data_IF_540515397600
#
_entry.id   IF_540515397600
#
_cell.length_a   1.000
_cell.length_b   1.000
_cell.length_c   1.000
_cell.angle_alpha   90.00
_cell.angle_beta   90.00
_cell.angle_gamma   90.00
#
_symmetry.space_group_name_H-M   'P 1'
#
loop_
_entity.id
_entity.type
_entity.pdbx_description
1 polymer ?
#
# COMPACT_ATOMS: atom_id res chain seq x y z
N UNK A 1 9.80 13.97 4.57
CA UNK A 1 8.36 13.83 5.01
C UNK A 1 8.27 12.38 4.25
N UNK A 2 7.40 11.31 5.07
CA UNK A 2 7.85 10.19 5.35
C UNK A 2 6.33 9.49 4.74
N UNK A 3 6.47 8.93 3.51
CA UNK A 3 5.29 8.61 3.18
C UNK A 3 4.84 6.81 2.96
N UNK A 4 3.87 6.26 3.59
CA UNK A 4 3.82 4.40 3.94
C UNK A 4 3.10 4.12 2.79
N UNK A 5 3.40 3.20 1.60
CA UNK A 5 2.59 2.80 0.85
C UNK A 5 2.40 1.07 1.08
N UNK A 6 1.24 1.01 1.00
CA UNK A 6 0.43 0.08 1.27
C UNK A 6 0.20 -0.94 0.00
N UNK A 7 0.42 -1.91 -0.53
CA UNK A 7 0.18 -2.48 -1.57
C UNK A 7 1.55 -1.48 -2.72
N UNK A 8 2.30 -2.75 -3.41
CA UNK A 8 3.08 -2.58 -4.94
C UNK A 8 2.80 -3.05 -5.93
N UNK A 9 1.39 -2.76 -6.48
CA UNK A 9 0.95 -3.61 -7.44
C UNK A 9 1.17 -2.37 -8.69
N UNK A 10 0.31 -2.74 -9.70
CA UNK A 10 0.12 -1.41 -11.12
C UNK A 10 0.01 0.16 -10.40
N UNK A 11 -0.92 -0.01 -9.66
CA UNK A 11 -1.01 1.49 -9.42
C UNK A 11 -0.16 2.20 -8.05
N UNK A 12 0.27 1.05 -7.68
CA UNK A 12 1.46 1.31 -6.53
C UNK A 12 2.74 1.84 -7.37
N UNK A 13 3.40 1.29 -8.68
CA UNK A 13 4.16 1.46 -9.25
C UNK A 13 4.26 2.87 -10.20
N UNK A 14 2.96 3.20 -10.45
CA UNK A 14 2.93 4.62 -10.94
C UNK A 14 3.09 5.61 -9.97
N UNK A 15 2.83 5.69 -8.82
CA UNK A 15 2.39 6.07 -7.60
C UNK A 15 4.33 6.46 -7.54
N UNK A 16 5.27 5.05 -7.32
CA UNK A 16 6.56 4.97 -7.08
C UNK A 16 7.63 6.35 -7.98
N UNK A 17 7.02 5.97 -9.18
CA UNK A 17 7.61 7.09 -10.12
C UNK A 17 7.43 8.07 -10.30
N UNK A 18 5.98 8.82 -9.20
CA UNK A 18 5.59 9.82 -9.18
C UNK A 18 6.52 10.75 -8.06
N UNK A 19 6.52 9.27 -7.07
CA UNK A 19 7.79 9.97 -5.82
C UNK A 19 8.99 10.04 -5.60
N UNK A 20 9.31 9.02 -6.62
CA UNK A 20 10.65 9.26 -6.67
C UNK A 20 11.34 10.47 -7.70
N UNK A 21 10.43 11.35 -7.59
CA UNK A 21 10.78 12.93 -8.35
C UNK A 21 11.11 13.57 -7.41
N UNK A 22 11.26 13.52 -6.00
CA UNK A 22 11.30 14.05 -4.98
C UNK A 22 12.38 13.12 -4.02
N UNK A 23 13.41 13.32 -3.80
CA UNK A 23 14.70 13.00 -3.13
C UNK A 23 13.99 13.28 -1.23
N UNK A 24 13.63 14.17 -0.99
CA UNK A 24 13.23 14.51 0.26
C UNK A 24 12.08 13.41 0.93
N UNK A 25 11.23 12.82 0.17
CA UNK A 25 10.79 12.25 0.44
C UNK A 25 10.79 10.53 0.67
N UNK A 26 10.52 10.03 1.88
CA UNK A 26 10.84 8.73 2.27
C UNK A 26 10.07 7.28 2.16
N UNK A 27 10.53 7.02 1.34
CA UNK A 27 9.52 5.53 0.74
C UNK A 27 9.50 4.54 1.64
N UNK A 28 8.39 4.05 2.93
CA UNK A 28 8.03 2.93 3.05
C UNK A 28 7.12 2.14 2.37
N UNK A 29 7.09 0.62 1.40
CA UNK A 29 6.61 -0.19 0.96
C UNK A 29 6.19 -1.51 2.02
N UNK A 30 5.23 -1.45 2.12
CA UNK A 30 4.24 -3.17 2.51
C UNK A 30 3.84 -3.45 1.26
N UNK A 31 3.96 -4.95 1.48
CA UNK A 31 3.34 -5.83 0.44
C UNK A 31 2.90 -7.07 0.76
N UNK A 32 1.51 -8.07 0.75
CA UNK A 32 1.38 -9.51 1.20
C UNK A 32 2.57 -10.25 0.65
N UNK A 33 3.55 -9.68 -0.80
CA UNK A 33 4.28 -10.54 -0.96
C UNK A 33 6.08 -9.60 -1.10
N UNK A 34 6.82 -10.59 -1.07
CA UNK A 34 8.46 -10.38 -1.01
C UNK A 34 8.17 -10.07 -2.49
N UNK A 35 7.62 -10.70 -3.47
CA UNK A 35 8.17 -9.83 -5.00
C UNK A 35 6.98 -9.43 -5.41
N UNK A 36 6.24 -8.07 -4.55
CA UNK A 36 5.62 -8.01 -5.56
C UNK A 36 5.73 -7.20 -7.12
N UNK A 37 4.85 -6.86 -8.35
CA UNK A 37 4.88 -6.19 -9.62
C UNK A 37 6.19 -5.15 -9.30
N UNK A 38 6.47 -4.20 -8.29
CA UNK A 38 7.10 -3.01 -8.39
C UNK A 38 8.68 -3.53 -8.04
N UNK A 39 8.72 -5.02 -7.44
CA UNK A 39 10.05 -5.89 -7.40
C UNK A 39 10.50 -6.04 -8.47
N UNK A 40 9.57 -6.76 -9.27
CA UNK A 40 9.95 -7.63 -9.96
C UNK A 40 9.98 -6.79 -11.52
N UNK A 41 9.34 -6.02 -11.60
CA UNK A 41 9.86 -4.83 -12.93
C UNK A 41 11.29 -4.01 -12.21
N UNK A 42 11.97 -3.96 -11.05
CA UNK A 42 12.79 -3.30 -10.89
C UNK A 42 12.32 -2.03 -10.49
N UNK A 43 11.47 -1.64 -10.01
CA UNK A 43 11.20 0.08 -9.72
C UNK A 43 11.23 0.49 -8.29
N UNK A 44 11.31 -0.81 -7.28
CA UNK A 44 11.93 -0.97 -5.99
C UNK A 44 13.13 -2.20 -6.04
N UNK A 45 13.72 -2.13 -4.50
CA UNK A 45 15.10 -3.32 -4.92
C UNK A 45 14.33 -4.22 -4.08
N UNK A 46 12.97 -4.08 -2.97
CA UNK A 46 12.81 -5.25 -2.17
C UNK A 46 11.46 -4.26 -1.23
N UNK A 47 10.41 -4.93 -1.09
CA UNK A 47 9.72 -4.51 0.03
C UNK A 47 10.47 -4.32 1.64
N UNK A 48 9.62 -2.99 2.42
CA UNK A 48 10.35 -3.19 3.51
C UNK A 48 9.56 -4.33 4.37
N UNK A 49 8.60 -3.93 4.24
CA UNK A 49 7.26 -5.13 4.93
C UNK A 49 6.34 -6.28 4.64
N UNK A 50 6.85 -7.23 5.03
CA UNK A 50 5.77 -8.29 4.01
C UNK A 50 4.76 -8.44 5.08
N UNK A 51 3.92 -7.94 4.96
CA UNK A 51 2.71 -8.15 5.77
C UNK A 51 1.57 -7.58 5.17
N UNK A 52 0.10 -8.52 5.61
CA UNK A 52 -0.94 -8.12 5.18
C UNK A 52 -1.26 -6.63 6.16
N UNK A 53 -2.15 -5.23 5.80
CA UNK A 53 -2.10 -4.04 6.20
C UNK A 53 -3.95 -4.70 6.48
N UNK A 54 -4.26 -4.33 7.73
CA UNK A 54 -6.04 -4.37 8.05
C UNK A 54 -5.99 -3.54 8.83
N UNK A 55 -7.07 -3.27 9.24
CA UNK A 55 -8.09 -1.85 9.61
C UNK A 55 -7.95 -2.80 11.73
N UNK A 56 -7.02 -3.52 11.75
CA UNK A 56 -6.75 -3.96 12.86
C UNK A 56 -5.30 -3.86 13.44
N UNK A 57 -4.79 -3.71 12.53
CA UNK A 57 -3.04 -3.58 12.30
C UNK A 57 -2.21 -2.25 11.92
N UNK A 58 -3.13 -1.44 11.07
CA UNK A 58 -2.69 -0.56 10.46
C UNK A 58 -2.38 0.63 11.56
N UNK A 59 -2.90 0.99 12.85
CA UNK A 59 -2.59 1.72 13.47
C UNK A 59 -1.07 1.52 14.58
N UNK A 60 -0.79 0.16 14.89
CA UNK A 60 0.54 -0.47 15.03
C UNK A 60 1.49 -0.61 14.44
N UNK A 61 1.37 -0.53 13.12
CA UNK A 61 2.12 -0.16 11.91
C UNK A 61 2.58 0.57 11.90
N UNK A 62 1.72 1.78 11.88
CA UNK A 62 2.03 3.30 11.58
C UNK A 62 2.89 4.11 12.56
N UNK A 63 2.70 3.56 13.59
CA UNK A 63 2.76 3.64 15.45
C UNK A 63 4.79 3.32 15.05
N UNK A 64 5.09 2.54 14.67
CA UNK A 64 6.57 1.97 14.31
C UNK A 64 6.92 2.95 12.79
N UNK A 65 6.37 2.42 11.57
CA UNK A 65 6.89 3.30 10.56
C UNK A 65 6.65 4.86 10.39
N UNK A 66 6.10 5.44 11.54
CA UNK A 66 5.71 7.07 11.60
C UNK A 66 5.61 7.97 10.02
N UNK A 67 4.94 7.08 9.64
CA UNK A 67 4.54 7.92 7.75
C UNK A 67 3.57 9.12 8.39
N UNK A 68 4.19 10.14 7.72
CA UNK A 68 3.06 11.80 7.43
C UNK A 68 2.13 11.44 6.78
N UNK A 69 1.96 10.24 5.48
CA UNK A 69 0.64 10.19 4.87
C UNK A 69 1.01 8.29 4.72
N UNK A 70 0.03 8.00 4.35
CA UNK A 70 -0.28 6.68 4.09
C UNK A 70 -1.23 6.66 2.74
N UNK A 71 -0.59 6.04 2.41
CA UNK A 71 -1.36 6.12 0.35
C UNK A 71 -1.43 4.33 0.17
N UNK A 72 -2.94 3.90 0.00
CA UNK A 72 -3.14 2.31 -0.34
C UNK A 72 -3.67 1.66 -1.78
N UNK A 73 -2.60 1.65 -2.45
CA UNK A 73 -2.80 0.23 -3.81
C UNK A 73 -3.70 -0.57 -3.89
N UNK A 74 -5.25 0.13 -4.22
CA UNK A 74 -6.40 -1.09 -4.30
C UNK A 74 -6.13 -2.00 -5.18
N UNK A 75 -4.87 -2.60 -6.31
CA UNK A 75 -4.60 -2.89 -7.53
C UNK A 75 -3.49 -4.33 -6.83
N UNK A 76 -3.62 -4.41 -5.68
CA UNK A 76 -2.66 -5.44 -5.57
C UNK A 76 -4.14 -6.91 -4.51
N UNK A 77 -5.10 -6.42 -4.30
CA UNK A 77 -6.08 -6.91 -3.70
C UNK A 77 -7.00 -7.47 -4.82
N UNK A 78 -7.28 -6.64 -5.72
CA UNK A 78 -8.02 -6.52 -6.75
C UNK A 78 -7.46 -7.99 -7.42
N UNK A 79 -6.38 -8.16 -7.34
CA UNK A 79 -6.07 -9.40 -7.89
C UNK A 79 -6.38 -11.12 -7.45
N UNK A 80 -6.46 -11.34 -5.66
CA UNK A 80 -6.91 -12.53 -5.50
C UNK A 80 -8.35 -12.27 -5.54
N UNK A 81 -9.58 -11.04 -5.64
CA UNK A 81 -10.66 -11.18 -5.11
C UNK A 81 -11.31 -10.64 -6.80
N UNK A 82 -10.82 -10.13 -7.48
CA UNK A 82 -11.41 -9.95 -8.70
C UNK A 82 -12.00 -11.12 -9.35
N UNK A 83 -11.55 -12.07 -9.34
CA UNK A 83 -12.45 -13.98 -10.40
C UNK A 83 -13.38 -14.02 -9.20
N UNK A 84 -13.78 -13.56 -8.20
CA UNK A 84 -15.01 -13.78 -7.64
C UNK A 84 -16.02 -12.57 -8.21
N UNK A 85 -17.31 -13.23 -8.16
CA UNK A 85 -18.52 -12.00 -8.16
C UNK A 85 -18.47 -11.24 -6.97
N UNK A 86 -18.13 -9.64 -7.07
CA UNK A 86 -18.17 -8.99 -6.08
C UNK A 86 -16.63 -8.43 -5.38
N UNK A 87 -15.85 -9.47 -5.79
CA UNK A 87 -14.64 -9.29 -4.97
C UNK A 87 -14.13 -7.92 -4.99
N UNK A 88 -14.11 -7.55 -6.13
CA UNK A 88 -13.75 -5.79 -6.36
C UNK A 88 -14.22 -5.15 -5.35
N UNK A 89 -15.41 -4.89 -5.29
CA UNK A 89 -16.34 -4.41 -4.32
C UNK A 89 -15.80 -4.32 -2.87
N UNK A 90 -15.90 -5.50 -2.31
CA UNK A 90 -15.19 -6.24 -1.48
C UNK A 90 -13.51 -5.57 -0.93
N UNK A 91 -12.86 -5.58 -2.29
CA UNK A 91 -11.54 -5.15 -2.10
C UNK A 91 -11.48 -3.76 -1.46
N UNK A 92 -12.31 -3.24 -2.09
CA UNK A 92 -12.55 -1.71 -2.36
C UNK A 92 -13.24 -1.18 -0.44
N UNK A 93 -14.01 -1.96 -0.22
CA UNK A 93 -14.58 -1.81 1.49
C UNK A 93 -13.87 -2.19 2.02
N UNK A 94 -12.68 -3.26 2.19
CA UNK A 94 -11.39 -3.61 3.01
C UNK A 94 -10.60 -2.22 3.01
N UNK A 95 -10.19 -1.58 2.33
CA UNK A 95 -9.64 -0.25 1.79
C UNK A 95 -10.15 0.96 2.28
N UNK A 96 -11.50 1.13 2.32
CA UNK A 96 -11.97 2.05 2.87
C UNK A 96 -11.87 1.87 4.49
N UNK A 97 -12.20 0.72 4.91
CA UNK A 97 -12.23 0.25 6.34
C UNK A 97 -10.85 0.43 6.99
N UNK A 98 -9.66 -0.01 6.36
CA UNK A 98 -7.97 0.50 6.48
C UNK A 98 -7.95 2.07 6.55
N UNK A 99 -8.36 2.72 5.78
CA UNK A 99 -8.18 4.44 5.67
C UNK A 99 -9.02 4.84 6.90
N UNK A 100 -10.49 4.68 7.20
CA UNK A 100 -11.54 4.80 7.85
C UNK A 100 -10.69 4.44 9.59
N UNK A 101 -10.61 3.40 9.93
CA UNK A 101 -9.87 2.74 10.97
C UNK A 101 -8.29 3.89 11.40
N UNK A 102 -7.63 4.57 10.27
CA UNK A 102 -6.57 4.98 10.75
C UNK A 102 -6.31 5.98 11.16
N UNK A 103 -5.50 6.13 12.50
CA UNK A 103 -5.29 7.59 12.83
C UNK A 103 -4.23 8.47 12.26
N UNK A 104 -3.77 7.83 11.25
CA UNK A 104 -2.51 8.61 9.89
C UNK A 104 -3.72 9.02 8.40
N UNK A 105 -3.24 10.05 7.91
CA UNK A 105 -3.81 10.68 6.99
C UNK A 105 -3.89 9.88 6.08
N UNK A 106 -5.02 9.02 5.47
CA UNK A 106 -4.88 8.03 4.24
C UNK A 106 -5.43 8.50 2.68
N UNK A 107 -4.76 8.25 2.03
CA UNK A 107 -5.53 8.15 0.17
C UNK A 107 -5.45 6.79 -0.35
N UNK A 108 -6.69 6.32 -0.68
CA UNK A 108 -6.72 5.17 -1.06
C UNK A 108 -7.00 5.53 -2.89
N UNK A 109 -6.22 4.52 -3.14
CA UNK A 109 -5.66 5.09 -4.90
C UNK A 109 -6.24 3.90 -6.16
#
# INVERSE_FOLDING_TARGET
MRIWLIGAGKGGIEILHQLAKNSEIDLFVSSVSEKPPAVREGVISKVQLVERVTSYNVNTLAKRIRPDLILIDSGEEDKNLGRVMGGSAMSAAMNDEIASASDFPCLVL
#
